data_IF_468064115261
#
_entry.id   IF_468064115261
#
_cell.length_a   1.000
_cell.length_b   1.000
_cell.length_c   1.000
_cell.angle_alpha   90.00
_cell.angle_beta   90.00
_cell.angle_gamma   90.00
#
_symmetry.space_group_name_H-M   'P 1'
#
loop_
_entity.id
_entity.type
_entity.pdbx_description
1 polymer ?
#
# COMPACT_ATOMS: atom_id res chain seq x y z
N UNK A 1 67.61 20.82 37.00
CA UNK A 1 66.66 21.53 37.61
C UNK A 1 64.74 21.47 36.69
N UNK A 2 64.24 20.30 37.08
CA UNK A 2 62.84 19.88 37.21
C UNK A 2 61.91 20.07 35.74
N UNK A 3 62.37 19.04 34.74
CA UNK A 3 61.48 18.71 33.95
C UNK A 3 59.63 18.34 34.50
N UNK A 4 58.50 18.97 34.03
CA UNK A 4 57.59 19.29 34.41
C UNK A 4 56.64 17.48 33.49
N UNK A 5 55.87 17.07 35.01
CA UNK A 5 55.21 15.85 34.86
C UNK A 5 54.07 16.07 33.56
N UNK A 6 54.20 15.33 32.58
CA UNK A 6 52.95 15.37 31.56
C UNK A 6 52.27 13.86 31.68
N UNK A 7 51.07 14.64 32.62
CA UNK A 7 50.03 13.51 33.22
C UNK A 7 49.72 13.23 31.94
N UNK A 8 49.76 12.19 31.28
CA UNK A 8 48.73 11.03 30.55
C UNK A 8 47.44 11.55 29.68
N UNK A 9 48.05 10.53 28.21
CA UNK A 9 47.37 10.80 27.23
C UNK A 9 47.20 9.30 26.51
N UNK A 10 47.56 8.10 26.99
CA UNK A 10 48.11 6.62 26.58
C UNK A 10 46.40 5.81 26.52
N UNK A 11 45.70 6.47 24.96
CA UNK A 11 45.01 5.48 24.81
C UNK A 11 44.87 4.37 24.30
N UNK A 12 46.26 3.49 24.48
CA UNK A 12 46.67 2.15 24.47
C UNK A 12 45.99 1.03 25.07
N UNK A 13 45.32 1.57 26.20
CA UNK A 13 44.43 0.45 27.14
C UNK A 13 42.82 0.13 26.61
N UNK A 14 42.61 1.20 25.52
CA UNK A 14 41.34 0.88 24.94
C UNK A 14 41.36 0.32 23.51
N UNK A 15 41.73 0.15 22.74
CA UNK A 15 42.93 -0.47 21.74
C UNK A 15 42.58 -2.16 21.47
N UNK A 16 42.41 -2.85 23.34
CA UNK A 16 42.22 -4.47 23.36
C UNK A 16 41.33 -4.78 24.09
N UNK A 17 40.10 -4.56 23.29
CA UNK A 17 39.03 -5.80 23.50
C UNK A 17 37.96 -5.01 24.57
N UNK A 18 36.52 -5.37 24.17
CA UNK A 18 36.25 -6.47 23.82
C UNK A 18 35.16 -6.62 22.46
N UNK A 19 35.15 -7.89 21.94
CA UNK A 19 34.41 -8.07 20.95
C UNK A 19 32.71 -7.53 20.97
N UNK A 20 32.22 -6.57 19.98
CA UNK A 20 31.27 -5.81 20.27
C UNK A 20 30.34 -7.43 20.02
N UNK A 21 29.71 -7.40 21.24
CA UNK A 21 28.25 -8.48 21.50
C UNK A 21 27.57 -8.21 19.90
N UNK A 22 27.23 -8.57 19.41
CA UNK A 22 26.00 -8.92 18.23
C UNK A 22 25.02 -9.04 18.91
N UNK A 23 23.93 -8.56 19.59
CA UNK A 23 22.78 -8.87 20.42
C UNK A 23 21.92 -8.04 19.28
N UNK A 24 21.70 -8.75 17.91
CA UNK A 24 20.94 -8.63 17.14
C UNK A 24 19.19 -8.49 18.07
N UNK A 25 19.03 -7.07 17.99
CA UNK A 25 17.19 -6.40 18.46
C UNK A 25 16.20 -7.06 17.26
N UNK A 26 16.08 -8.14 16.70
CA UNK A 26 14.91 -8.26 16.51
C UNK A 26 13.62 -8.23 17.36
N UNK A 27 12.96 -7.19 17.16
CA UNK A 27 11.50 -7.56 17.39
C UNK A 27 10.70 -8.65 17.50
N UNK A 28 10.87 -9.78 18.26
CA UNK A 28 10.13 -10.85 17.97
C UNK A 28 8.29 -10.28 17.79
N UNK A 29 7.81 -9.37 17.40
CA UNK A 29 6.43 -9.12 16.84
C UNK A 29 6.58 -9.85 15.46
N UNK A 30 5.41 -10.64 15.11
CA UNK A 30 4.91 -11.05 13.92
C UNK A 30 4.91 -9.81 12.89
N UNK A 31 5.42 -9.21 12.10
CA UNK A 31 5.19 -8.27 11.28
C UNK A 31 3.33 -8.45 11.18
N UNK A 32 2.81 -7.10 10.83
CA UNK A 32 1.64 -7.05 11.46
C UNK A 32 1.01 -7.52 9.76
N UNK A 33 0.00 -8.79 9.74
CA UNK A 33 -0.44 -9.26 9.18
C UNK A 33 -1.26 -9.08 7.55
N UNK A 34 -1.02 -8.20 6.84
CA UNK A 34 -2.11 -7.65 5.67
C UNK A 34 -3.13 -8.75 5.55
N UNK A 35 -4.30 -8.08 6.25
CA UNK A 35 -5.51 -8.82 5.91
C UNK A 35 -5.81 -9.39 4.63
N UNK A 36 -6.53 -10.78 4.24
CA UNK A 36 -6.02 -11.86 3.05
C UNK A 36 -6.72 -10.53 1.93
N UNK A 37 -5.94 -10.47 0.82
CA UNK A 37 -6.81 -9.62 -0.10
C UNK A 37 -7.65 -11.10 -1.00
N UNK A 38 -9.02 -11.12 -1.01
CA UNK A 38 -9.60 -11.88 -1.90
C UNK A 38 -9.30 -11.81 -2.97
N UNK A 39 -8.49 -12.60 -3.85
CA UNK A 39 -8.35 -13.07 -5.32
C UNK A 39 -9.42 -13.76 -6.10
N UNK A 40 -9.92 -13.65 -7.35
CA UNK A 40 -10.48 -14.11 -8.03
C UNK A 40 -9.68 -14.07 -9.79
N UNK A 41 -9.80 -15.46 -9.76
CA UNK A 41 -9.05 -15.65 -11.50
C UNK A 41 -10.30 -15.39 -12.73
N UNK A 42 -9.70 -14.54 -13.69
CA UNK A 42 -10.79 -14.48 -14.88
C UNK A 42 -10.02 -14.65 -15.54
N UNK A 43 -10.85 -15.20 -16.75
CA UNK A 43 -11.19 -15.35 -18.42
C UNK A 43 -11.43 -14.27 -19.00
N UNK A 44 -10.22 -13.60 -19.64
CA UNK A 44 -10.58 -12.38 -20.76
C UNK A 44 -10.34 -13.13 -22.09
N UNK A 45 -11.08 -12.27 -22.75
CA UNK A 45 -10.93 -12.78 -24.21
C UNK A 45 -10.05 -12.85 -24.94
N UNK A 46 -9.78 -14.25 -26.08
CA UNK A 46 -8.51 -15.03 -26.49
C UNK A 46 -7.63 -15.48 -25.42
N UNK A 47 -8.73 -15.74 -24.31
CA UNK A 47 -7.81 -17.00 -23.10
C UNK A 47 -6.78 -16.76 -22.05
N UNK A 48 -6.76 -15.43 -21.76
CA UNK A 48 -5.98 -14.36 -21.13
C UNK A 48 -6.56 -14.40 -19.59
N UNK A 49 -5.77 -15.24 -18.80
CA UNK A 49 -5.98 -15.32 -17.42
C UNK A 49 -5.81 -14.46 -16.62
N UNK A 50 -6.25 -13.69 -15.78
CA UNK A 50 -5.87 -12.58 -14.80
C UNK A 50 -6.70 -12.79 -13.52
N UNK A 51 -5.43 -12.76 -12.87
CA UNK A 51 -5.89 -12.73 -11.23
C UNK A 51 -6.27 -11.44 -10.81
N UNK A 52 -7.29 -11.03 -10.30
CA UNK A 52 -7.60 -9.74 -9.69
C UNK A 52 -8.05 -9.63 -8.32
N UNK A 53 -7.75 -8.78 -8.11
CA UNK A 53 -8.09 -8.60 -6.44
C UNK A 53 -9.23 -7.56 -6.29
N UNK A 54 -10.08 -8.52 -5.15
CA UNK A 54 -11.07 -7.52 -5.07
C UNK A 54 -11.08 -6.72 -4.03
N UNK A 55 -11.14 -4.85 -3.84
CA UNK A 55 -10.61 -3.56 -3.25
C UNK A 55 -12.42 -3.02 -3.16
N UNK A 56 -12.60 -2.71 -2.14
CA UNK A 56 -13.47 -2.08 -1.35
C UNK A 56 -12.83 -1.04 -1.04
N UNK A 57 -13.38 0.25 -1.81
CA UNK A 57 -13.45 1.62 -1.65
C UNK A 57 -14.51 2.54 -0.97
N UNK A 58 -13.83 2.61 -0.01
CA UNK A 58 -14.73 3.78 0.74
C UNK A 58 -15.13 4.52 0.50
N UNK A 59 -16.49 5.14 0.70
CA UNK A 59 -17.06 6.23 0.00
C UNK A 59 -16.30 7.56 0.29
N UNK A 60 -15.67 7.66 1.13
CA UNK A 60 -14.61 9.16 1.35
C UNK A 60 -13.42 9.30 0.42
N UNK A 61 -13.50 7.73 -0.36
CA UNK A 61 -11.53 7.55 -1.32
C UNK A 61 -12.27 7.52 -3.01
N UNK A 62 -13.76 7.46 -3.23
CA UNK A 62 -14.30 7.06 -4.25
C UNK A 62 -13.57 7.93 -5.30
N UNK A 63 -13.92 9.08 -4.88
CA UNK A 63 -13.13 10.58 -6.43
C UNK A 63 -11.79 10.34 -6.08
N UNK A 64 -11.02 10.11 -5.05
CA UNK A 64 -9.52 9.69 -5.37
C UNK A 64 -9.27 8.71 -5.70
N UNK A 65 -9.60 7.35 -5.80
CA UNK A 65 -9.45 6.10 -5.66
C UNK A 65 -9.87 5.49 -7.22
N UNK A 66 -11.49 5.92 -7.51
CA UNK A 66 -12.01 5.52 -8.52
C UNK A 66 -12.19 6.80 -9.90
N UNK A 67 -10.97 7.27 -10.06
CA UNK A 67 -10.88 8.41 -11.22
C UNK A 67 -10.82 7.75 -12.35
N UNK A 68 -11.73 8.89 -13.62
CA UNK A 68 -12.14 8.03 -14.96
C UNK A 68 -10.25 8.24 -15.68
N UNK A 69 -10.42 7.20 -16.17
CA UNK A 69 -9.00 7.08 -17.24
C UNK A 69 -9.39 7.56 -18.50
N UNK A 70 -8.39 8.76 -18.86
CA UNK A 70 -8.82 9.39 -20.02
C UNK A 70 -8.84 8.85 -21.25
N UNK A 71 -8.31 7.75 -21.40
CA UNK A 71 -9.14 6.77 -22.27
C UNK A 71 -10.59 6.21 -22.54
N UNK A 72 -11.31 6.40 -21.21
CA UNK A 72 -12.74 6.24 -21.36
C UNK A 72 -13.42 6.69 -22.68
N UNK A 73 -13.82 5.96 -23.29
CA UNK A 73 -14.67 6.83 -24.61
C UNK A 73 -15.85 7.05 -24.14
N UNK A 74 -16.34 6.65 -23.42
CA UNK A 74 -17.66 7.20 -22.46
C UNK A 74 -17.54 8.60 -22.47
N UNK A 75 -18.70 9.18 -23.09
CA UNK A 75 -19.13 10.81 -22.63
C UNK A 75 -19.66 11.04 -21.14
N UNK A 76 -18.92 11.44 -20.44
CA UNK A 76 -18.95 11.74 -18.79
C UNK A 76 -19.95 13.19 -18.74
N UNK A 77 -20.45 13.76 -19.83
CA UNK A 77 -21.12 14.77 -19.68
C UNK A 77 -22.40 14.48 -19.49
N UNK A 78 -23.08 13.27 -20.30
CA UNK A 78 -24.02 12.90 -20.97
C UNK A 78 -24.73 12.13 -19.37
N UNK A 79 -23.82 11.94 -18.20
CA UNK A 79 -23.76 11.25 -17.17
C UNK A 79 -24.11 11.87 -15.86
N UNK A 80 -25.91 12.39 -16.27
CA UNK A 80 -26.48 13.63 -16.06
C UNK A 80 -27.14 12.57 -14.46
N UNK A 81 -27.88 13.34 -13.76
CA UNK A 81 -28.71 12.96 -12.38
C UNK A 81 -30.06 12.53 -13.11
N UNK A 82 -30.23 12.89 -14.39
CA UNK A 82 -31.37 12.77 -15.13
C UNK A 82 -31.12 11.14 -15.73
N UNK A 83 -30.08 10.96 -16.32
CA UNK A 83 -29.52 9.76 -16.88
C UNK A 83 -29.51 8.61 -16.19
N UNK A 84 -29.26 8.78 -14.90
CA UNK A 84 -29.05 7.43 -13.98
C UNK A 84 -29.89 7.71 -12.97
N UNK A 85 -31.12 8.42 -12.96
CA UNK A 85 -32.64 8.23 -12.18
C UNK A 85 -32.88 6.99 -11.45
N UNK A 86 -33.52 5.84 -12.90
CA UNK A 86 -33.44 5.05 -12.51
C UNK A 86 -32.65 4.04 -11.62
N UNK A 87 -31.44 3.93 -11.67
CA UNK A 87 -30.56 3.19 -10.67
C UNK A 87 -29.59 3.89 -9.56
N UNK A 88 -29.99 5.67 -9.42
CA UNK A 88 -29.18 6.47 -8.46
C UNK A 88 -29.65 5.35 -7.67
N UNK A 89 -30.86 5.65 -6.89
CA UNK A 89 -31.62 5.20 -5.57
C UNK A 89 -30.67 3.90 -5.33
N UNK A 90 -30.98 3.02 -5.84
CA UNK A 90 -30.55 1.70 -6.08
C UNK A 90 -28.61 1.57 -5.31
N UNK A 91 -28.35 2.66 -6.34
CA UNK A 91 -26.70 2.97 -5.98
C UNK A 91 -26.50 3.16 -4.62
N UNK A 92 -26.95 4.29 -4.16
CA UNK A 92 -27.33 4.74 -2.86
C UNK A 92 -27.40 3.64 -1.69
N UNK A 93 -28.60 2.94 -1.77
CA UNK A 93 -28.90 2.09 -0.84
C UNK A 93 -28.05 0.73 -0.84
N UNK A 94 -27.47 0.47 -1.97
CA UNK A 94 -26.66 -1.10 -2.12
C UNK A 94 -25.42 -0.77 -2.22
N UNK A 95 -24.99 0.19 -3.19
CA UNK A 95 -23.83 0.46 -3.31
C UNK A 95 -23.44 -0.14 -5.01
N UNK A 96 -22.21 -0.49 -5.87
CA UNK A 96 -22.33 -0.32 -7.31
C UNK A 96 -21.75 -2.15 -6.81
N UNK A 97 -23.17 -2.70 -7.62
CA UNK A 97 -22.57 -4.63 -7.61
C UNK A 97 -22.34 -4.72 -8.57
N UNK A 98 -21.71 -3.65 -9.63
CA UNK A 98 -20.90 -4.47 -11.19
C UNK A 98 -19.52 -4.85 -11.24
N UNK A 99 -18.57 -6.12 -10.69
CA UNK A 99 -17.15 -6.33 -11.31
C UNK A 99 -17.22 -5.64 -12.23
N UNK A 100 -15.79 -4.32 -12.34
CA UNK A 100 -14.96 -3.92 -13.59
C UNK A 100 -13.71 -4.18 -13.26
N UNK A 101 -13.26 -5.50 -14.10
CA UNK A 101 -11.78 -5.55 -14.25
C UNK A 101 -10.99 -4.29 -14.96
N UNK A 102 -10.33 -3.79 -13.68
CA UNK A 102 -8.91 -2.77 -14.23
C UNK A 102 -8.04 -3.58 -14.91
N UNK A 103 -6.97 -3.48 -16.11
CA UNK A 103 -6.12 -3.82 -16.49
C UNK A 103 -5.09 -2.98 -16.53
N UNK A 104 -3.80 -2.84 -15.48
CA UNK A 104 -2.90 -1.34 -15.67
C UNK A 104 -2.12 -1.60 -16.87
#
# INVERSE_FOLDING_TARGET
MSDEQHIGNDKSRYLNAPKRTEVGHRSGLAGLKTAPRIKKLFTLHKGRRLEAEHVIVPAQRVEKETLVHPANPRNQEALTDYSVRDILKQIEERGVDTEGIAVK
#
